data_IF_969083601602
#
_entry.id   IF_969083601602
#
_cell.length_a   1.000
_cell.length_b   1.000
_cell.length_c   1.000
_cell.angle_alpha   90.00
_cell.angle_beta   90.00
_cell.angle_gamma   90.00
#
_symmetry.space_group_name_H-M   'P 1'
#
loop_
_entity.id
_entity.type
_entity.pdbx_description
1 polymer ?
#
# COMPACT_ATOMS: atom_id res chain seq x y z
N UNK A 1 42.44 -69.45 -15.56
CA UNK A 1 41.71 -69.55 -16.49
C UNK A 1 41.91 -68.53 -16.87
N UNK A 2 42.11 -67.58 -18.39
CA UNK A 2 42.53 -66.41 -19.11
C UNK A 2 41.11 -65.76 -19.27
N UNK A 3 40.54 -64.54 -19.05
CA UNK A 3 39.09 -63.90 -20.16
C UNK A 3 39.96 -62.41 -20.12
N UNK A 4 40.14 -62.38 -21.68
CA UNK A 4 40.57 -61.36 -22.53
C UNK A 4 39.61 -60.81 -22.18
N UNK A 5 40.00 -59.20 -22.02
CA UNK A 5 39.13 -57.48 -22.24
C UNK A 5 39.07 -57.48 -23.58
N UNK A 6 38.36 -56.91 -24.50
CA UNK A 6 38.42 -56.67 -25.55
C UNK A 6 38.37 -54.71 -25.37
N UNK A 7 39.21 -54.37 -26.42
CA UNK A 7 38.91 -52.63 -26.24
C UNK A 7 37.75 -51.90 -26.74
N UNK A 8 36.60 -51.02 -25.89
CA UNK A 8 36.13 -50.25 -27.10
C UNK A 8 36.73 -49.14 -27.56
N UNK A 9 36.09 -48.63 -28.50
CA UNK A 9 36.57 -47.76 -28.99
C UNK A 9 35.62 -46.72 -29.01
N UNK A 10 35.71 -45.32 -28.38
CA UNK A 10 34.99 -44.58 -28.25
C UNK A 10 34.95 -43.98 -29.66
N UNK A 11 34.21 -43.78 -30.57
CA UNK A 11 33.70 -42.77 -31.01
C UNK A 11 33.57 -41.35 -30.64
N UNK A 12 34.19 -40.35 -30.94
CA UNK A 12 33.84 -38.61 -30.09
C UNK A 12 33.33 -37.90 -31.40
N UNK A 13 31.76 -38.09 -31.83
CA UNK A 13 31.17 -37.51 -32.23
C UNK A 13 31.12 -35.91 -32.00
N UNK A 14 31.75 -35.45 -32.57
CA UNK A 14 31.79 -33.40 -32.56
C UNK A 14 30.57 -33.21 -33.60
N UNK A 15 29.55 -32.46 -32.26
CA UNK A 15 28.59 -32.08 -32.80
C UNK A 15 29.01 -30.55 -32.95
N UNK A 16 29.19 -30.20 -34.29
CA UNK A 16 29.57 -28.32 -34.40
C UNK A 16 27.43 -27.88 -34.44
N UNK A 17 27.51 -27.02 -33.29
CA UNK A 17 26.01 -26.13 -32.74
C UNK A 17 26.28 -25.05 -33.65
N UNK A 18 26.18 -25.31 -34.70
CA UNK A 18 25.75 -23.76 -35.60
C UNK A 18 25.07 -22.80 -35.04
N UNK A 19 25.07 -22.18 -34.07
CA UNK A 19 24.39 -21.08 -33.39
C UNK A 19 23.66 -19.52 -34.95
N UNK A 20 22.46 -20.11 -35.33
CA UNK A 20 22.26 -19.17 -36.04
C UNK A 20 20.97 -17.85 -35.26
N UNK A 21 22.32 -16.80 -35.05
CA UNK A 21 21.61 -16.11 -34.36
C UNK A 21 20.30 -15.03 -35.29
N UNK A 22 19.39 -15.73 -35.06
CA UNK A 22 18.30 -14.44 -36.33
C UNK A 22 18.06 -13.25 -35.07
N UNK A 23 18.73 -12.43 -35.36
CA UNK A 23 18.32 -11.11 -34.90
C UNK A 23 17.14 -10.32 -35.26
N UNK A 24 16.07 -11.02 -34.78
CA UNK A 24 14.89 -9.80 -34.82
C UNK A 24 14.67 -8.72 -34.21
N UNK A 25 15.21 -7.94 -35.26
CA UNK A 25 15.14 -6.49 -35.51
C UNK A 25 13.55 -6.17 -35.09
N UNK A 26 13.19 -6.20 -33.51
CA UNK A 26 11.79 -5.49 -33.42
C UNK A 26 12.24 -4.28 -33.92
N UNK A 27 11.47 -3.98 -34.63
CA UNK A 27 10.94 -2.55 -35.69
C UNK A 27 10.14 -2.08 -34.57
N UNK A 28 10.80 -0.93 -33.67
CA UNK A 28 10.10 -0.67 -32.85
C UNK A 28 9.08 0.32 -34.14
N UNK A 29 7.77 0.69 -34.22
CA UNK A 29 6.98 1.43 -35.04
C UNK A 29 7.38 2.79 -34.13
N UNK A 30 8.67 3.91 -34.94
CA UNK A 30 7.98 4.90 -34.24
C UNK A 30 6.87 5.48 -35.00
N UNK A 31 5.87 5.34 -34.35
CA UNK A 31 5.02 6.26 -34.69
C UNK A 31 5.02 7.82 -34.54
N UNK A 32 5.13 8.51 -35.37
CA UNK A 32 5.21 9.80 -35.77
C UNK A 32 4.12 10.66 -34.91
N UNK A 33 3.64 10.34 -34.11
CA UNK A 33 2.50 10.94 -32.91
C UNK A 33 3.37 12.51 -32.50
N UNK A 34 2.51 13.07 -32.62
CA UNK A 34 2.91 15.01 -31.63
C UNK A 34 3.26 14.67 -30.53
N UNK A 35 4.43 15.42 -30.24
CA UNK A 35 5.32 15.34 -29.35
C UNK A 35 4.19 15.65 -28.09
N UNK A 36 4.43 14.62 -26.73
CA UNK A 36 4.07 14.45 -26.04
C UNK A 36 3.15 15.94 -25.22
N UNK A 37 1.25 15.68 -24.99
CA UNK A 37 1.06 17.28 -24.85
C UNK A 37 1.61 17.43 -23.20
N UNK A 38 2.24 18.77 -22.93
CA UNK A 38 2.84 19.03 -22.10
C UNK A 38 0.91 19.73 -21.15
N UNK A 39 1.03 19.81 -19.72
CA UNK A 39 0.34 19.95 -19.09
C UNK A 39 0.48 21.48 -18.23
N UNK A 40 1.68 20.96 -17.54
CA UNK A 40 2.23 21.82 -16.68
C UNK A 40 4.15 21.75 -16.61
N UNK A 41 4.59 22.91 -16.33
CA UNK A 41 5.55 23.30 -16.11
C UNK A 41 6.17 24.43 -15.18
N UNK A 42 7.44 24.02 -14.04
CA UNK A 42 7.88 24.93 -13.33
C UNK A 42 9.16 25.45 -13.61
N UNK A 43 10.21 26.51 -13.19
CA UNK A 43 11.13 26.37 -13.90
C UNK A 43 11.49 26.81 -11.88
N UNK A 44 12.39 25.56 -11.36
CA UNK A 44 12.90 25.97 -9.78
C UNK A 44 14.66 26.76 -10.50
N UNK A 45 14.74 27.42 -9.57
CA UNK A 45 16.24 28.23 -9.03
C UNK A 45 16.36 27.96 -7.69
N UNK A 46 17.44 26.78 -7.45
CA UNK A 46 17.88 26.69 -6.73
C UNK A 46 19.24 27.24 -5.97
N UNK A 47 19.48 27.90 -4.97
CA UNK A 47 21.08 28.81 -4.59
C UNK A 47 21.82 27.80 -3.76
N UNK A 48 21.46 26.17 -3.47
CA UNK A 48 22.00 25.27 -3.09
C UNK A 48 21.51 24.06 -3.26
N UNK A 49 21.84 22.83 -3.19
CA UNK A 49 20.88 21.35 -3.26
C UNK A 49 20.39 21.06 -2.27
N UNK A 50 19.18 21.09 -2.79
CA UNK A 50 17.84 20.38 -2.08
C UNK A 50 17.36 19.40 -2.36
N UNK A 51 16.43 18.72 -1.53
CA UNK A 51 15.66 17.76 -2.05
C UNK A 51 14.33 18.12 -1.99
N UNK A 52 13.83 17.73 -3.16
CA UNK A 52 12.68 18.49 -4.17
C UNK A 52 11.68 17.38 -3.90
N UNK A 53 10.19 17.74 -3.84
CA UNK A 53 8.65 17.30 -3.58
C UNK A 53 8.14 18.04 -4.87
N UNK A 54 7.43 17.17 -5.40
CA UNK A 54 6.64 18.19 -6.37
C UNK A 54 4.96 18.05 -6.10
N UNK A 55 4.12 19.04 -5.62
CA UNK A 55 2.47 18.97 -5.70
C UNK A 55 2.00 19.77 -6.65
N UNK A 56 0.74 18.49 -7.39
CA UNK A 56 0.02 18.52 -8.08
C UNK A 56 -1.52 18.60 -8.01
N UNK A 57 -1.87 19.63 -8.05
CA UNK A 57 -3.31 19.69 -8.03
C UNK A 57 -3.59 19.20 -9.36
N UNK A 58 -4.19 18.05 -9.34
CA UNK A 58 -4.57 17.49 -10.77
C UNK A 58 -5.83 16.33 -10.43
N UNK A 59 -6.63 16.03 -11.96
CA UNK A 59 -7.88 15.17 -12.09
C UNK A 59 -7.63 14.93 -13.33
N UNK A 60 -8.41 13.79 -13.44
CA UNK A 60 -8.51 12.92 -14.24
C UNK A 60 -9.93 12.35 -15.25
N UNK A 61 -10.45 13.47 -15.93
CA UNK A 61 -12.10 12.99 -16.37
C UNK A 61 -12.41 11.89 -17.02
N UNK A 62 -13.46 11.34 -16.79
CA UNK A 62 -14.10 10.44 -17.27
C UNK A 62 -13.57 9.10 -16.94
N UNK A 63 -12.82 9.22 -16.11
CA UNK A 63 -11.66 7.87 -15.22
C UNK A 63 -12.08 7.19 -14.38
N UNK A 64 -12.54 6.17 -14.28
CA UNK A 64 -13.13 4.78 -12.82
C UNK A 64 -12.20 3.45 -12.74
N UNK A 65 -11.87 3.13 -11.78
CA UNK A 65 -10.84 2.38 -11.69
C UNK A 65 -12.39 1.14 -11.67
N UNK A 66 -13.72 0.89 -11.65
CA UNK A 66 -14.78 0.09 -12.00
C UNK A 66 -14.67 -0.48 -13.40
N UNK A 67 -14.15 0.53 -14.67
CA UNK A 67 -14.27 0.36 -16.01
C UNK A 67 -12.79 0.01 -16.90
N UNK A 68 -12.70 -1.69 -16.71
CA UNK A 68 -11.69 -1.87 -17.49
C UNK A 68 -11.27 -1.01 -18.90
N UNK A 69 -9.55 -0.46 -18.68
CA UNK A 69 -9.55 0.40 -20.37
C UNK A 69 -9.60 1.76 -19.68
N UNK A 70 -10.62 2.46 -18.35
CA UNK A 70 -10.50 3.46 -18.23
C UNK A 70 -9.98 3.98 -16.78
N UNK A 71 -9.29 3.20 -16.01
CA UNK A 71 -8.76 3.29 -14.94
C UNK A 71 -8.00 4.75 -14.76
N UNK A 72 -7.04 5.09 -14.94
CA UNK A 72 -6.31 6.46 -14.51
C UNK A 72 -5.64 6.91 -15.62
N UNK A 73 -5.40 7.59 -16.03
CA UNK A 73 -4.13 8.98 -16.77
C UNK A 73 -3.28 8.86 -16.20
N UNK A 74 -1.90 8.23 -16.92
CA UNK A 74 -0.52 8.31 -16.42
C UNK A 74 0.05 9.52 -16.93
N UNK A 75 0.61 10.32 -16.62
CA UNK A 75 1.51 11.51 -16.24
C UNK A 75 2.79 11.47 -16.21
N UNK A 76 3.98 11.73 -17.25
CA UNK A 76 5.33 11.61 -17.40
C UNK A 76 5.82 13.02 -16.61
N UNK A 77 6.80 12.60 -15.33
CA UNK A 77 6.84 13.93 -14.69
C UNK A 77 8.78 13.90 -15.41
N UNK A 78 9.47 14.44 -15.82
CA UNK A 78 10.62 15.09 -15.91
C UNK A 78 11.37 16.44 -15.49
N UNK A 79 12.80 16.04 -14.98
CA UNK A 79 13.65 17.37 -14.52
C UNK A 79 14.45 16.93 -16.05
N UNK A 80 14.95 18.63 -16.42
CA UNK A 80 15.49 19.00 -17.08
C UNK A 80 15.68 17.53 -18.66
N UNK A 81 14.38 17.81 -18.66
CA UNK A 81 14.14 16.80 -20.16
C UNK A 81 14.77 15.53 -20.02
N UNK A 82 14.90 14.76 -18.38
CA UNK A 82 14.98 13.78 -18.51
C UNK A 82 14.20 13.11 -17.19
N UNK A 83 13.69 11.25 -18.30
CA UNK A 83 12.41 10.97 -17.02
C UNK A 83 12.85 10.79 -15.23
N UNK A 84 12.23 11.70 -14.79
CA UNK A 84 12.28 10.67 -13.28
C UNK A 84 11.48 9.87 -12.80
N UNK A 85 10.03 10.19 -13.02
CA UNK A 85 8.81 9.43 -12.95
C UNK A 85 7.55 9.05 -13.23
N UNK A 86 7.06 8.05 -13.01
CA UNK A 86 5.70 7.93 -13.94
C UNK A 86 4.27 8.41 -12.48
N UNK A 87 3.41 9.08 -12.94
CA UNK A 87 2.49 9.50 -11.80
C UNK A 87 0.83 8.83 -12.34
N UNK A 88 0.15 8.23 -12.01
CA UNK A 88 -1.37 7.71 -12.17
C UNK A 88 -2.44 8.81 -11.35
N UNK A 89 -2.61 9.61 -11.93
CA UNK A 89 -3.97 10.40 -11.46
C UNK A 89 -5.34 9.25 -11.01
N UNK A 90 -5.17 8.63 -9.79
CA UNK A 90 -5.59 7.60 -9.31
C UNK A 90 -7.38 7.89 -8.93
N UNK A 91 -6.94 9.56 -8.49
CA UNK A 91 -8.59 9.72 -7.61
C UNK A 91 -9.08 10.02 -9.08
N UNK A 92 -9.13 10.14 -9.78
CA UNK A 92 -9.83 10.13 -10.96
C UNK A 92 -10.87 11.94 -11.28
N UNK A 93 -12.35 11.66 -11.51
CA UNK A 93 -12.80 12.98 -11.72
C UNK A 93 -12.92 14.29 -10.78
N UNK A 94 -12.17 13.79 -9.63
CA UNK A 94 -12.04 14.65 -8.74
C UNK A 94 -10.52 15.68 -8.32
N UNK A 95 -10.27 16.77 -8.12
CA UNK A 95 -9.06 17.07 -7.75
C UNK A 95 -8.67 17.13 -6.49
N UNK A 96 -7.43 16.81 -7.18
CA UNK A 96 -6.87 15.53 -5.50
C UNK A 96 -5.12 16.56 -6.05
N UNK A 97 -4.53 16.26 -4.57
CA UNK A 97 -3.07 16.89 -4.77
C UNK A 97 -1.87 15.42 -4.57
N UNK A 98 -1.29 15.80 -5.60
CA UNK A 98 -1.00 14.03 -5.88
C UNK A 98 0.21 14.86 -5.25
N UNK A 99 1.41 14.40 -4.47
CA UNK A 99 2.58 15.07 -3.91
C UNK A 99 3.64 13.74 -4.29
N UNK A 100 4.48 13.99 -5.02
CA UNK A 100 6.03 12.77 -5.64
C UNK A 100 6.79 13.02 -4.93
N UNK A 101 8.27 12.90 -4.85
CA UNK A 101 9.42 13.23 -4.91
C UNK A 101 10.38 13.02 -6.02
N UNK A 102 10.71 14.20 -6.10
CA UNK A 102 12.14 14.22 -7.41
C UNK A 102 13.07 13.73 -7.02
N UNK A 103 13.52 13.47 -5.71
CA UNK A 103 14.91 13.41 -4.93
C UNK A 103 15.36 14.87 -4.90
N UNK A 104 16.97 14.56 -4.86
CA UNK A 104 18.07 15.65 -4.45
C UNK A 104 18.19 16.19 -6.18
N UNK A 105 17.95 17.74 -6.02
CA UNK A 105 18.29 18.84 -7.10
C UNK A 105 19.55 19.36 -7.25
N UNK A 106 20.37 19.38 -7.46
CA UNK A 106 21.95 19.91 -7.67
C UNK A 106 21.52 21.69 -7.65
N UNK A 107 22.38 22.78 -7.24
CA UNK A 107 22.37 24.45 -7.20
C UNK A 107 21.90 24.47 -8.73
N UNK A 108 21.02 25.54 -8.83
CA UNK A 108 20.91 26.02 -10.41
C UNK A 108 19.99 26.47 -10.73
N UNK A 109 19.41 26.42 -11.78
CA UNK A 109 18.25 26.53 -12.73
C UNK A 109 18.07 25.27 -13.72
N UNK A 110 16.43 24.53 -12.83
CA UNK A 110 16.01 23.06 -13.42
C UNK A 110 14.53 23.67 -14.11
N UNK A 111 14.20 22.76 -14.88
CA UNK A 111 13.09 22.95 -15.46
C UNK A 111 12.31 21.49 -15.15
N UNK A 112 10.82 21.64 -14.40
CA UNK A 112 10.16 20.72 -14.17
C UNK A 112 9.15 20.18 -14.93
N UNK A 113 9.01 19.39 -15.99
CA UNK A 113 7.80 19.03 -16.20
C UNK A 113 7.10 18.42 -16.32
N UNK A 114 5.28 18.18 -17.03
CA UNK A 114 4.37 17.17 -16.04
C UNK A 114 3.84 17.36 -17.40
N UNK A 115 3.91 16.16 -18.06
CA UNK A 115 3.33 15.77 -19.81
C UNK A 115 2.31 14.32 -19.94
N UNK A 116 1.53 14.68 -20.73
CA UNK A 116 0.89 13.07 -20.45
C UNK A 116 1.33 11.90 -21.22
N UNK A 117 1.21 11.13 -20.52
CA UNK A 117 1.94 9.51 -21.24
C UNK A 117 0.92 8.60 -21.41
N UNK A 118 0.18 9.02 -22.75
CA UNK A 118 -0.64 8.52 -23.56
C UNK A 118 -0.51 6.57 -23.65
N UNK A 119 0.53 6.28 -24.10
CA UNK A 119 1.33 4.78 -23.62
C UNK A 119 0.97 3.87 -22.22
N UNK A 120 0.91 4.67 -21.34
CA UNK A 120 0.87 4.34 -19.89
C UNK A 120 -0.67 4.37 -19.23
N UNK A 121 -1.54 5.45 -20.00
CA UNK A 121 -2.75 5.33 -19.82
C UNK A 121 -3.64 4.44 -19.79
N UNK A 122 -4.50 4.18 -19.05
CA UNK A 122 -5.73 3.11 -19.74
C UNK A 122 -6.28 3.67 -21.17
N UNK A 123 -6.93 2.51 -21.57
CA UNK A 123 -6.69 3.28 -23.20
C UNK A 123 -8.39 3.86 -23.47
N UNK A 124 -9.23 4.06 -22.70
CA UNK A 124 -10.14 5.34 -22.68
C UNK A 124 -9.53 6.19 -22.08
N UNK A 125 -8.65 6.46 -21.22
CA UNK A 125 -8.37 7.76 -20.21
C UNK A 125 -7.07 8.60 -21.26
N UNK A 126 -7.90 9.58 -21.73
CA UNK A 126 -7.26 10.38 -22.61
C UNK A 126 -6.56 11.88 -22.24
N UNK A 127 -7.40 12.67 -21.26
CA UNK A 127 -7.12 13.73 -20.33
C UNK A 127 -6.91 13.62 -18.99
N UNK A 128 -6.02 14.43 -18.86
CA UNK A 128 -5.57 15.12 -17.76
C UNK A 128 -5.71 16.92 -17.57
N UNK A 129 -6.34 17.14 -16.55
CA UNK A 129 -6.45 18.82 -16.07
C UNK A 129 -5.06 18.80 -15.12
N UNK A 130 -4.41 19.98 -14.66
CA UNK A 130 -3.59 20.42 -14.18
C UNK A 130 -4.20 21.70 -13.84
N UNK A 131 -4.47 22.05 -12.21
CA UNK A 131 -4.78 23.10 -11.73
C UNK A 131 -3.49 24.36 -11.09
N UNK A 132 -2.71 23.27 -10.44
CA UNK A 132 -1.44 23.82 -10.19
C UNK A 132 -0.31 23.07 -9.78
N UNK A 133 0.96 23.50 -9.89
CA UNK A 133 2.16 22.72 -10.39
C UNK A 133 3.08 23.39 -8.77
N UNK A 134 3.83 22.56 -7.94
CA UNK A 134 4.16 23.75 -6.91
C UNK A 134 5.79 22.60 -6.15
N UNK A 135 7.12 23.27 -6.33
CA UNK A 135 7.54 22.66 -5.53
C UNK A 135 7.85 22.79 -4.34
N UNK A 136 8.25 22.05 -3.88
CA UNK A 136 8.45 21.44 -1.83
C UNK A 136 9.71 21.06 -1.91
N UNK A 137 10.58 21.98 -1.04
CA UNK A 137 11.83 22.24 -1.07
C UNK A 137 12.37 22.35 0.45
N UNK A 138 13.41 21.26 0.72
CA UNK A 138 13.96 20.56 1.96
C UNK A 138 15.08 20.98 1.96
N UNK A 139 15.86 21.32 2.89
CA UNK A 139 17.13 21.27 2.84
C UNK A 139 17.98 20.14 2.71
N UNK A 140 18.64 19.61 1.94
CA UNK A 140 19.56 18.30 2.17
C UNK A 140 20.47 18.67 3.33
N UNK A 141 20.40 17.39 4.06
CA UNK A 141 21.12 17.84 5.05
C UNK A 141 22.49 16.77 4.93
N UNK A 142 23.60 17.27 5.14
CA UNK A 142 25.07 16.71 4.43
C UNK A 142 25.20 15.54 5.11
N UNK A 143 24.89 15.42 7.04
CA UNK A 143 25.06 14.51 7.67
C UNK A 143 23.94 14.32 8.36
N UNK A 144 23.20 12.89 8.76
CA UNK A 144 22.34 12.52 9.01
C UNK A 144 22.00 12.57 10.91
N UNK A 145 23.78 12.85 11.36
CA UNK A 145 23.82 13.34 12.76
C UNK A 145 23.03 14.90 12.92
N UNK A 146 22.75 15.65 12.16
CA UNK A 146 22.31 16.95 12.26
C UNK A 146 20.91 17.03 11.71
N UNK A 147 20.41 16.20 11.04
CA UNK A 147 19.40 15.98 10.33
C UNK A 147 18.21 16.25 11.18
N UNK A 148 17.32 16.94 10.65
CA UNK A 148 15.54 16.34 11.65
C UNK A 148 14.98 15.22 11.37
N UNK A 149 14.00 14.64 12.06
CA UNK A 149 13.76 13.26 11.26
C UNK A 149 12.91 13.68 10.41
N UNK A 150 12.13 14.64 9.53
CA UNK A 150 11.47 15.13 8.56
C UNK A 150 12.81 15.06 6.93
N UNK A 151 13.86 15.46 7.91
CA UNK A 151 14.46 15.81 6.66
C UNK A 151 15.40 14.50 6.26
N UNK A 152 15.46 13.44 7.43
CA UNK A 152 15.76 12.13 6.99
C UNK A 152 14.79 11.24 6.24
N UNK A 153 13.63 11.68 6.49
CA UNK A 153 12.41 10.76 6.09
C UNK A 153 12.49 11.57 4.46
N UNK A 154 12.85 12.72 4.31
CA UNK A 154 12.93 13.26 2.86
C UNK A 154 14.26 12.61 1.79
N UNK A 155 14.70 12.26 2.71
CA UNK A 155 16.13 12.06 1.87
C UNK A 155 16.88 10.78 2.18
N UNK A 156 15.44 10.27 2.34
CA UNK A 156 15.48 8.11 1.86
C UNK A 156 14.85 7.98 1.57
N UNK A 157 13.48 8.36 1.60
CA UNK A 157 12.35 8.05 0.90
C UNK A 157 12.72 7.06 -0.27
N UNK A 158 12.08 6.02 -0.29
CA UNK A 158 12.14 5.36 -1.50
C UNK A 158 11.52 5.67 -2.92
N UNK A 159 12.24 5.25 -3.69
CA UNK A 159 11.74 5.25 -5.47
C UNK A 159 11.24 3.74 -5.74
N UNK A 160 10.08 3.02 -6.31
CA UNK A 160 9.43 2.57 -6.75
C UNK A 160 9.56 2.09 -8.04
N UNK A 161 10.14 0.61 -8.63
CA UNK A 161 9.98 0.53 -10.23
C UNK A 161 8.78 -0.41 -9.76
N UNK A 162 7.50 -0.49 -11.26
CA UNK A 162 6.59 -1.11 -11.12
C UNK A 162 7.10 -2.69 -11.32
N UNK A 163 5.88 -3.56 -10.74
CA UNK A 163 6.38 -4.72 -11.51
C UNK A 163 6.08 -5.06 -12.68
N UNK A 164 6.69 -6.14 -13.54
CA UNK A 164 6.09 -6.29 -14.83
C UNK A 164 4.41 -6.39 -14.80
N UNK A 165 3.80 -5.67 -15.64
CA UNK A 165 2.21 -5.79 -16.61
C UNK A 165 1.55 -4.67 -15.13
N UNK A 166 2.36 -4.34 -14.48
CA UNK A 166 1.17 -3.09 -13.29
C UNK A 166 0.82 -2.27 -14.38
N UNK A 167 1.13 -1.91 -15.11
CA UNK A 167 0.56 -0.75 -15.76
C UNK A 167 -0.73 -1.37 -16.98
N UNK A 168 -0.45 -2.68 -17.66
CA UNK A 168 -1.09 -3.20 -18.43
C UNK A 168 -2.66 -3.35 -17.61
N UNK A 169 -2.53 -3.86 -16.45
CA UNK A 169 -3.08 -4.51 -15.39
C UNK A 169 -3.98 -3.19 -14.82
N UNK A 170 -3.28 -2.26 -14.25
CA UNK A 170 -3.65 -1.19 -13.78
C UNK A 170 -3.94 -1.81 -12.08
N UNK A 171 -2.63 -2.48 -11.68
CA UNK A 171 -2.83 -3.36 -9.97
C UNK A 171 -1.46 -2.93 -9.79
N UNK A 172 -1.04 -2.95 -8.35
CA UNK A 172 0.02 -2.78 -7.59
C UNK A 172 0.54 -1.10 -7.75
N UNK A 173 -0.26 -0.18 -7.94
CA UNK A 173 -0.09 1.04 -7.79
C UNK A 173 0.05 1.53 -6.50
N UNK A 174 1.15 2.20 -6.47
CA UNK A 174 1.41 3.10 -5.15
C UNK A 174 0.69 4.04 -5.34
N UNK A 175 -0.91 4.21 -4.29
CA UNK A 175 -1.25 5.84 -3.91
C UNK A 175 -0.38 6.52 -3.35
N UNK A 176 -0.37 6.41 -2.14
CA UNK A 176 0.39 7.01 -0.85
C UNK A 176 1.56 6.33 -0.42
N UNK A 177 2.77 7.40 0.38
CA UNK A 177 3.67 6.41 1.14
C UNK A 177 3.69 7.45 2.26
N UNK A 178 3.99 6.86 3.26
CA UNK A 178 3.99 7.31 4.82
C UNK A 178 5.25 6.89 5.27
N UNK A 179 5.38 7.97 6.31
CA UNK A 179 6.86 7.13 7.34
C UNK A 179 6.18 7.22 9.08
N UNK A 180 6.55 6.34 9.69
CA UNK A 180 7.10 6.79 10.78
C UNK A 180 8.39 6.33 12.00
N UNK A 181 8.18 7.20 12.61
CA UNK A 181 9.56 7.71 13.16
C UNK A 181 9.08 6.60 14.79
N UNK A 182 10.07 5.76 14.90
CA UNK A 182 10.16 4.36 15.97
C UNK A 182 11.57 5.08 16.86
N UNK A 183 11.10 4.86 18.34
CA UNK A 183 12.02 5.11 19.37
C UNK A 183 12.48 3.72 19.78
N UNK A 184 13.77 2.61 19.63
CA UNK A 184 13.32 1.60 20.31
C UNK A 184 14.33 1.87 21.98
N UNK A 185 14.20 1.06 22.80
CA UNK A 185 14.32 0.97 24.10
C UNK A 185 16.40 1.29 24.12
N UNK A 186 16.98 0.91 23.17
CA UNK A 186 18.55 1.56 23.08
C UNK A 186 18.54 2.38 22.64
N UNK A 187 17.50 3.62 22.32
CA UNK A 187 17.13 4.63 22.11
C UNK A 187 17.65 5.24 20.06
N UNK A 188 17.77 3.80 19.90
CA UNK A 188 17.41 4.13 18.13
C UNK A 188 16.69 4.60 17.63
N UNK A 189 17.08 5.29 16.50
CA UNK A 189 15.83 6.24 15.57
C UNK A 189 15.44 5.22 14.68
N UNK A 190 14.19 4.61 14.41
CA UNK A 190 13.88 3.88 12.86
C UNK A 190 13.21 4.71 12.51
N UNK A 191 13.45 5.08 10.96
CA UNK A 191 12.66 5.67 10.18
C UNK A 191 12.04 4.55 9.35
N UNK A 192 10.90 4.06 9.00
CA UNK A 192 9.70 3.16 8.53
C UNK A 192 9.30 3.83 7.49
N UNK A 193 9.17 3.67 6.54
CA UNK A 193 8.17 3.95 5.18
C UNK A 193 7.53 2.97 4.63
N UNK A 194 5.98 3.07 4.89
CA UNK A 194 5.37 2.22 4.08
C UNK A 194 4.45 2.68 3.01
N UNK A 195 4.18 1.90 2.16
CA UNK A 195 3.09 2.34 1.18
C UNK A 195 1.37 1.86 0.75
N UNK A 196 0.31 2.59 0.78
CA UNK A 196 -0.69 2.06 0.14
C UNK A 196 -0.69 2.01 -1.56
N UNK A 197 -0.66 0.56 -1.42
CA UNK A 197 -0.98 0.32 -3.02
C UNK A 197 -2.83 0.13 -3.30
N UNK A 198 -2.44 0.04 -4.63
CA UNK A 198 -4.41 -0.62 -4.96
C UNK A 198 -4.54 -1.83 -4.14
N UNK A 199 -5.44 -2.81 -4.58
CA UNK A 199 -5.54 -3.82 -3.79
C UNK A 199 -4.60 -5.24 -4.45
N UNK A 200 -4.33 -5.95 -3.49
CA UNK A 200 -3.53 -7.39 -3.42
C UNK A 200 -4.31 -8.18 -4.24
N UNK A 201 -3.20 -8.27 -5.39
CA UNK A 201 -3.60 -9.69 -6.17
C UNK A 201 -3.49 -10.57 -6.37
N UNK A 202 -2.50 -11.30 -4.86
CA UNK A 202 -2.36 -12.39 -4.65
C UNK A 202 -1.67 -12.68 -3.04
N UNK A 203 -2.04 -13.49 -2.68
CA UNK A 203 -1.61 -14.13 -0.76
C UNK A 203 -2.73 -14.34 -0.24
N UNK A 204 -3.52 -12.91 0.47
CA UNK A 204 -4.47 -13.34 0.70
C UNK A 204 -6.30 -13.48 0.31
N UNK A 205 -6.63 -13.68 0.57
CA UNK A 205 -8.53 -14.16 0.29
C UNK A 205 -9.29 -12.84 0.42
N UNK A 206 -9.99 -12.30 -0.57
CA UNK A 206 -10.88 -10.88 -0.21
C UNK A 206 -11.60 -10.95 1.22
N UNK A 207 -12.27 -12.00 1.44
CA UNK A 207 -12.87 -11.99 2.29
C UNK A 207 -12.13 -12.26 3.93
N UNK A 208 -11.10 -12.64 3.89
CA UNK A 208 -9.87 -12.35 5.41
C UNK A 208 -9.50 -11.09 4.77
N UNK A 209 -8.74 -10.18 3.61
CA UNK A 209 -8.77 -9.13 4.11
C UNK A 209 -9.31 -8.02 5.16
N UNK A 210 -11.20 -8.50 4.46
CA UNK A 210 -11.64 -7.49 5.28
C UNK A 210 -11.72 -8.09 6.91
N UNK A 211 -12.09 -9.18 6.97
CA UNK A 211 -12.15 -10.02 8.27
C UNK A 211 -11.22 -9.45 8.80
N UNK A 212 -10.11 -9.61 8.57
CA UNK A 212 -8.69 -9.17 9.60
C UNK A 212 -8.16 -8.32 9.38
N UNK A 213 -8.32 -7.53 8.40
CA UNK A 213 -7.81 -5.94 8.39
C UNK A 213 -8.64 -4.51 7.97
N UNK A 214 -10.03 -5.32 7.79
CA UNK A 214 -11.24 -4.15 7.46
C UNK A 214 -10.75 -3.43 5.86
N UNK A 215 -9.81 -3.81 5.22
CA UNK A 215 -9.66 -3.42 3.68
C UNK A 215 -8.85 -5.09 2.53
N UNK A 216 -9.54 -4.45 1.50
CA UNK A 216 -8.59 -4.99 0.28
C UNK A 216 -7.59 -4.36 -0.40
N UNK A 217 -7.16 -3.17 -0.29
CA UNK A 217 -5.90 -2.47 -0.54
C UNK A 217 -5.05 -2.81 0.44
N UNK A 218 -3.68 -2.86 -0.15
CA UNK A 218 -2.50 -3.64 0.29
C UNK A 218 -1.93 -2.42 1.09
N UNK A 219 -1.17 -2.30 1.83
CA UNK A 219 -0.64 -1.77 3.14
C UNK A 219 0.80 -2.25 2.88
N UNK A 220 1.92 -2.09 2.89
CA UNK A 220 2.98 -2.69 3.03
C UNK A 220 4.37 -1.56 3.39
N UNK A 221 5.30 -2.51 4.17
CA UNK A 221 5.92 -1.83 4.43
C UNK A 221 7.32 -1.94 3.46
N UNK A 222 7.95 -0.57 3.32
CA UNK A 222 9.20 -1.07 1.82
C UNK A 222 9.97 -0.41 2.48
N UNK A 223 10.45 0.11 3.18
CA UNK A 223 12.49 0.42 3.40
C UNK A 223 12.24 1.11 5.20
N UNK A 224 13.66 1.09 5.31
CA UNK A 224 13.78 1.55 6.90
C UNK A 224 15.14 1.71 6.85
N UNK A 225 15.53 2.69 7.98
CA UNK A 225 16.89 3.52 8.10
C UNK A 225 16.69 2.77 9.35
N UNK A 226 17.54 2.71 10.32
CA UNK A 226 18.32 2.99 11.95
C UNK A 226 19.50 3.38 12.15
N UNK A 227 19.17 4.51 12.79
CA UNK A 227 20.48 5.26 13.18
C UNK A 227 20.44 4.81 14.62
N UNK A 228 22.09 4.65 15.06
CA UNK A 228 22.38 5.11 16.62
C UNK A 228 23.42 6.10 16.54
N UNK A 229 23.32 7.28 17.57
CA UNK A 229 24.29 8.36 17.50
C UNK A 229 23.79 9.54 16.52
N UNK A 230 23.06 9.40 15.86
CA UNK A 230 22.61 10.01 14.63
C UNK A 230 24.02 9.48 13.36
N UNK A 231 24.11 8.26 13.50
CA UNK A 231 24.68 7.41 12.21
C UNK A 231 23.91 6.52 11.57
N UNK A 232 23.71 6.10 10.40
CA UNK A 232 23.07 5.09 10.03
C UNK A 232 23.66 3.69 10.78
N UNK A 233 23.31 2.65 10.82
CA UNK A 233 24.03 1.45 11.11
C UNK A 233 23.33 0.27 10.53
N UNK A 234 21.99 0.61 10.31
CA UNK A 234 21.01 -0.45 9.45
C UNK A 234 20.45 0.07 8.11
N UNK A 235 20.21 -0.68 7.35
CA UNK A 235 19.12 -0.11 6.02
C UNK A 235 18.66 -1.11 5.95
N UNK A 236 17.30 -1.96 5.84
CA UNK A 236 16.77 -2.69 5.38
C UNK A 236 15.24 -2.90 4.27
N UNK A 237 14.43 -3.39 3.76
CA UNK A 237 13.76 -3.65 3.34
C UNK A 237 12.97 -5.22 3.35
N UNK A 238 11.57 -4.96 2.76
CA UNK A 238 10.82 -6.06 2.84
C UNK A 238 10.31 -6.91 1.36
N UNK A 239 11.18 -8.01 2.09
CA UNK A 239 11.54 -8.74 0.78
C UNK A 239 10.47 -9.78 0.57
N UNK A 240 10.58 -10.83 -0.32
CA UNK A 240 9.55 -11.89 -0.26
C UNK A 240 9.30 -12.40 0.49
N UNK A 241 7.67 -13.34 0.86
CA UNK A 241 7.48 -13.77 2.08
C UNK A 241 7.80 -13.29 3.02
N UNK A 242 7.36 -11.37 2.99
CA UNK A 242 8.10 -10.78 4.61
C UNK A 242 9.05 -10.55 4.98
N UNK A 243 10.15 -11.19 4.26
CA UNK A 243 11.75 -11.57 5.08
C UNK A 243 11.70 -10.00 5.17
N UNK A 244 12.52 -9.78 6.22
CA UNK A 244 13.28 -8.37 6.55
C UNK A 244 14.48 -8.77 6.06
N UNK A 245 15.11 -7.76 4.85
CA UNK A 245 16.75 -8.31 4.26
C UNK A 245 17.23 -6.75 4.45
N UNK A 246 18.37 -7.19 4.33
CA UNK A 246 19.18 -5.98 4.10
C UNK A 246 19.25 -5.17 3.23
N UNK A 247 19.57 -3.73 3.00
CA UNK A 247 19.33 -2.99 1.76
C UNK A 247 20.90 -2.85 0.66
N UNK A 248 21.01 -3.63 0.16
CA UNK A 248 22.31 -2.88 -1.09
C UNK A 248 22.14 -3.04 -2.15
N UNK A 249 21.24 -2.44 -2.73
CA UNK A 249 20.81 -1.82 -3.90
C UNK A 249 21.17 -0.59 -4.16
N UNK A 250 20.86 -0.62 -5.72
CA UNK A 250 21.23 1.24 -6.12
C UNK A 250 20.32 2.27 -5.86
N UNK A 251 21.06 3.38 -6.04
CA UNK A 251 20.30 4.34 -4.78
C UNK A 251 20.03 5.67 -6.40
N UNK A 252 19.52 6.60 -6.41
CA UNK A 252 18.69 7.24 -6.94
C UNK A 252 18.64 8.54 -6.73
N UNK A 253 19.26 9.97 -7.22
CA UNK A 253 18.78 11.16 -7.18
C UNK A 253 19.65 11.79 -5.48
N UNK A 254 20.54 10.88 -5.08
CA UNK A 254 21.11 11.76 -3.63
C UNK A 254 20.72 10.22 -2.56
N UNK A 255 20.30 10.02 -1.56
CA UNK A 255 20.20 8.85 -1.03
C UNK A 255 18.90 8.06 -1.12
N UNK A 256 17.97 8.44 -1.90
CA UNK A 256 16.58 7.75 -2.50
C UNK A 256 17.02 6.06 -2.58
N UNK A 257 16.58 5.06 -2.25
CA UNK A 257 16.77 3.44 -2.53
C UNK A 257 16.05 3.31 -3.94
N UNK A 258 16.43 2.96 -4.44
CA UNK A 258 16.21 2.19 -5.49
C UNK A 258 15.28 0.53 -5.68
N UNK A 259 14.30 0.38 -5.05
CA UNK A 259 13.54 -0.44 -5.07
C UNK A 259 11.91 -1.02 -5.94
N UNK A 260 12.22 -2.55 -6.10
CA UNK A 260 11.32 -2.92 -7.22
C UNK A 260 10.21 -3.61 -6.68
N UNK A 261 8.84 -3.86 -6.67
CA UNK A 261 7.84 -4.81 -6.72
C UNK A 261 7.84 -5.78 -7.23
N UNK A 262 7.74 -6.99 -6.19
CA UNK A 262 8.89 -8.66 -6.83
C UNK A 262 7.75 -9.44 -6.51
N UNK A 263 6.83 -9.39 -6.08
CA UNK A 263 5.71 -10.36 -6.00
C UNK A 263 4.48 -10.05 -6.15
N UNK A 264 3.32 -10.37 -6.54
CA UNK A 264 1.65 -9.90 -6.26
C UNK A 264 1.53 -9.52 -5.09
N UNK A 265 2.06 -10.12 -4.32
CA UNK A 265 1.49 -9.28 -2.50
C UNK A 265 2.34 -7.88 -2.14
N UNK A 266 3.21 -7.69 -3.11
CA UNK A 266 3.33 -5.94 -3.20
C UNK A 266 5.34 -6.70 -2.19
N UNK A 267 6.07 -7.08 -2.25
CA UNK A 267 6.96 -7.38 -1.38
C UNK A 267 8.01 -7.08 -2.50
N UNK A 268 9.74 -6.96 -1.98
CA UNK A 268 9.80 -5.64 -2.80
C UNK A 268 11.77 -6.63 -2.89
N UNK A 269 12.42 -6.12 -3.86
CA UNK A 269 13.80 -6.39 -4.78
C UNK A 269 14.57 -5.30 -4.55
N UNK A 270 15.87 -5.41 -4.00
CA UNK A 270 16.74 -4.35 -4.48
C UNK A 270 17.79 -4.53 -5.63
N UNK A 271 17.44 -5.66 -6.30
CA UNK A 271 18.38 -6.00 -7.45
C UNK A 271 17.68 -6.03 -8.74
N UNK A 272 15.85 -5.88 -9.21
CA UNK A 272 15.44 -5.76 -10.00
C UNK A 272 14.89 -4.16 -10.53
N UNK A 273 13.98 -4.17 -11.56
CA UNK A 273 14.18 -2.74 -12.44
C UNK A 273 13.06 -3.18 -13.06
N UNK A 274 12.38 -1.65 -13.82
CA UNK A 274 11.39 -1.97 -14.71
C UNK A 274 11.49 -0.30 -15.68
N UNK A 275 10.88 0.00 -16.61
CA UNK A 275 10.66 1.19 -17.36
C UNK A 275 9.70 1.73 -16.43
N UNK A 276 9.49 2.05 -15.29
CA UNK A 276 8.47 2.23 -14.92
C UNK A 276 8.60 2.54 -13.53
N UNK A 277 8.32 3.82 -12.77
CA UNK A 277 8.85 4.17 -11.55
C UNK A 277 8.09 5.13 -11.17
N UNK A 278 7.86 4.95 -9.52
CA UNK A 278 7.36 5.73 -8.83
C UNK A 278 7.34 6.57 -7.69
N UNK A 279 7.32 7.42 -6.80
CA UNK A 279 8.11 7.53 -5.62
C UNK A 279 6.79 8.94 -5.30
N UNK A 280 5.75 8.06 -4.67
CA UNK A 280 5.11 9.31 -3.77
C UNK A 280 5.52 10.21 -2.56
N UNK A 281 5.63 11.43 -2.57
CA UNK A 281 6.01 11.90 -1.12
C UNK A 281 5.83 11.48 0.05
N UNK A 282 6.53 10.96 1.20
CA UNK A 282 6.21 10.31 1.90
C UNK A 282 5.57 11.72 2.90
N UNK A 283 4.91 11.12 3.44
CA UNK A 283 4.30 11.74 4.90
C UNK A 283 4.41 11.20 6.15
N UNK A 284 4.33 12.35 7.14
CA UNK A 284 4.76 11.74 8.33
C UNK A 284 3.03 10.97 9.18
N UNK A 285 2.93 9.89 9.28
CA UNK A 285 1.85 8.87 10.31
C UNK A 285 2.40 8.63 11.26
N UNK A 286 1.54 9.04 12.59
CA UNK A 286 1.17 8.48 13.94
C UNK A 286 0.38 7.54 14.25
N UNK A 287 0.73 6.35 14.55
CA UNK A 287 0.15 4.96 14.57
C UNK A 287 0.48 4.27 15.83
N UNK A 288 1.34 5.31 16.92
CA UNK A 288 1.36 4.60 18.45
C UNK A 288 -0.33 3.79 18.78
N UNK A 289 -1.31 4.84 18.82
CA UNK A 289 -2.22 4.48 19.28
C UNK A 289 -3.36 4.27 17.80
N UNK A 290 -3.17 3.89 16.76
CA UNK A 290 -3.86 3.76 15.77
C UNK A 290 -3.54 2.57 14.92
N UNK A 291 -4.42 2.06 13.76
CA UNK A 291 -4.25 1.50 12.75
C UNK A 291 -3.19 1.76 11.88
N UNK A 292 -2.68 0.73 10.85
CA UNK A 292 -2.37 1.43 9.68
C UNK A 292 -3.18 1.55 8.22
N UNK A 293 -4.10 1.13 8.78
CA UNK A 293 -5.30 1.56 7.80
C UNK A 293 -5.87 2.80 8.19
N UNK A 294 -6.13 3.49 9.10
CA UNK A 294 -6.47 4.90 9.37
C UNK A 294 -5.98 5.62 8.76
N UNK A 295 -4.44 5.71 7.97
CA UNK A 295 -3.87 6.39 6.89
C UNK A 295 -5.13 6.53 5.70
N UNK A 296 -5.74 5.47 5.21
CA UNK A 296 -7.08 5.63 4.69
C UNK A 296 -8.10 6.63 4.64
N UNK A 297 -8.03 6.66 6.17
CA UNK A 297 -9.71 7.08 6.29
C UNK A 297 -9.29 9.06 6.34
N UNK A 298 -7.55 9.20 5.77
CA UNK A 298 -7.29 10.70 5.77
C UNK A 298 -7.48 10.69 4.22
N UNK A 299 -7.35 9.82 3.69
CA UNK A 299 -7.70 9.69 2.06
C UNK A 299 -8.44 9.22 1.52
N UNK A 300 -10.35 9.53 1.81
CA UNK A 300 -11.26 8.75 1.52
C UNK A 300 -11.52 8.06 -0.06
N UNK A 301 -10.60 8.82 -1.23
CA UNK A 301 -10.31 8.22 -2.49
C UNK A 301 -10.05 7.01 -2.48
N UNK A 302 -8.90 6.67 -1.39
CA UNK A 302 -8.60 5.08 -2.00
C UNK A 302 -9.52 3.78 -1.37
N UNK A 303 -10.33 4.20 -0.03
CA UNK A 303 -11.43 3.06 -0.04
C UNK A 303 -12.09 3.58 -1.40
N UNK A 304 -12.40 4.59 -2.46
CA UNK A 304 -13.20 4.19 -3.64
C UNK A 304 -12.55 3.66 -4.75
N UNK A 305 -11.01 3.57 -5.04
CA UNK A 305 -10.13 2.82 -5.91
C UNK A 305 -10.35 1.57 -5.30
N UNK A 306 -10.36 1.42 -4.05
CA UNK A 306 -10.53 -0.21 -3.58
C UNK A 306 -11.70 -0.94 -3.84
N UNK A 307 -12.81 -0.19 -3.98
CA UNK A 307 -14.13 -0.59 -3.98
C UNK A 307 -14.42 -0.68 -5.52
N UNK A 308 -13.97 0.88 -6.44
CA UNK A 308 -13.89 0.24 -7.74
C UNK A 308 -12.91 -1.20 -8.57
N UNK A 309 -11.73 -1.21 -7.66
CA UNK A 309 -11.04 -2.17 -8.55
C UNK A 309 -11.64 -3.55 -8.36
N UNK A 310 -12.35 -3.64 -7.26
CA UNK A 310 -13.57 -4.79 -7.12
C UNK A 310 -14.32 -5.12 -7.76
N UNK A 311 -14.62 -4.08 -8.23
CA UNK A 311 -15.92 -4.19 -9.14
C UNK A 311 -15.05 -4.25 -10.58
N UNK A 312 -14.41 -4.17 -10.56
CA UNK A 312 -13.65 -4.31 -12.25
C UNK A 312 -13.37 -5.88 -11.89
N UNK A 313 -12.59 -6.30 -11.02
CA UNK A 313 -12.37 -7.64 -10.62
C UNK A 313 -13.49 -8.80 -10.59
N UNK A 314 -14.73 -7.86 -10.50
CA UNK A 314 -15.72 -9.10 -10.10
C UNK A 314 -15.80 -9.79 -9.05
N UNK A 315 -15.53 -8.96 -7.87
CA UNK A 315 -14.98 -9.46 -6.65
C UNK A 315 -15.74 -8.90 -5.61
N UNK A 316 -16.71 -7.94 -6.34
CA UNK A 316 -18.08 -7.53 -5.76
C UNK A 316 -19.60 -8.20 -5.55
N UNK A 317 -19.69 -8.80 -4.60
CA UNK A 317 -21.72 -9.34 -4.92
C UNK A 317 -22.63 -9.10 -3.84
N UNK A 318 -23.69 -8.76 -3.94
CA UNK A 318 -24.42 -8.62 -2.98
C UNK A 318 -25.10 -9.78 -1.97
N UNK A 319 -24.37 -10.96 -3.08
CA UNK A 319 -24.80 -12.24 -2.13
C UNK A 319 -23.05 -12.96 -2.37
N UNK A 320 -22.23 -12.30 -1.75
CA UNK A 320 -21.07 -13.12 -1.78
C UNK A 320 -21.15 -14.49 -1.23
N UNK A 321 -20.51 -15.50 -2.40
CA UNK A 321 -20.50 -17.00 -2.62
C UNK A 321 -19.63 -17.58 -1.69
N UNK A 322 -18.46 -17.15 -2.08
CA UNK A 322 -16.88 -17.46 -1.90
C UNK A 322 -16.27 -16.82 -1.33
N UNK A 323 -15.05 -17.29 -0.92
CA UNK A 323 -13.74 -16.67 -0.05
C UNK A 323 -12.79 -15.04 -0.83
N UNK A 324 -13.55 -15.09 -2.33
CA UNK A 324 -13.02 -13.65 -2.71
C UNK A 324 -13.89 -12.98 -3.37
N UNK A 325 -14.97 -13.08 -2.98
CA UNK A 325 -16.22 -12.44 -2.99
C UNK A 325 -16.70 -11.24 -1.99
N UNK A 326 -16.82 -10.21 -2.11
CA UNK A 326 -17.29 -9.34 -0.82
C UNK A 326 -18.26 -8.92 -1.02
N UNK A 327 -19.33 -8.09 -0.01
CA UNK A 327 -20.16 -7.40 -0.06
C UNK A 327 -19.96 -5.81 -0.45
N UNK A 328 -20.03 -5.31 -1.13
CA UNK A 328 -20.20 -3.12 -1.54
C UNK A 328 -18.92 -3.07 0.11
N UNK A 329 -17.86 -2.25 -0.30
CA UNK A 329 -17.42 -1.95 1.05
C UNK A 329 -17.81 -0.95 2.40
N UNK A 330 -19.26 -0.47 1.78
CA UNK A 330 -19.82 0.74 2.18
C UNK A 330 -20.98 -0.40 3.10
N UNK A 331 -21.32 -1.45 2.93
CA UNK A 331 -21.84 -2.27 4.12
C UNK A 331 -21.19 -2.83 4.79
N UNK A 332 -20.36 -2.39 5.25
CA UNK A 332 -19.58 -2.48 6.20
C UNK A 332 -19.39 -1.62 7.45
N UNK A 333 -19.34 -2.11 8.96
CA UNK A 333 -19.16 -1.91 9.73
C UNK A 333 -17.42 -1.79 10.19
N UNK A 334 -16.84 -0.54 10.24
CA UNK A 334 -15.43 -1.28 10.46
C UNK A 334 -14.85 -1.06 11.86
N UNK A 335 -14.32 -1.83 12.44
CA UNK A 335 -14.02 -1.74 13.85
C UNK A 335 -12.55 -2.05 14.36
N UNK A 336 -11.88 -0.67 14.99
CA UNK A 336 -10.39 -0.71 15.37
C UNK A 336 -10.72 -0.95 16.67
N UNK A 337 -9.31 -1.64 17.40
CA UNK A 337 -9.55 -2.43 18.60
C UNK A 337 -7.80 -2.35 19.48
N UNK A 338 -7.53 -2.80 19.76
CA UNK A 338 -6.31 -2.87 20.55
C UNK A 338 -6.38 -4.61 21.38
N UNK A 339 -5.43 -5.32 21.69
CA UNK A 339 -5.25 -5.89 22.30
C UNK A 339 -4.09 -6.59 22.45
N UNK A 340 -3.70 -7.79 23.41
CA UNK A 340 -2.66 -8.16 23.07
C UNK A 340 -3.32 -9.97 23.38
N UNK A 341 -2.77 -10.80 22.67
CA UNK A 341 -3.45 -11.86 22.39
C UNK A 341 -2.52 -13.00 23.13
N UNK A 342 -2.65 -13.96 23.63
CA UNK A 342 -1.86 -15.70 23.87
C UNK A 342 -2.71 -17.01 23.75
N UNK A 343 -2.00 -17.72 22.97
CA UNK A 343 -3.02 -18.84 23.14
C UNK A 343 -4.72 -18.71 22.36
N UNK A 344 -4.81 -17.55 21.74
CA UNK A 344 -6.00 -16.98 21.53
C UNK A 344 -6.35 -15.87 20.30
N UNK A 345 -7.40 -15.64 20.20
CA UNK A 345 -8.23 -14.87 19.19
C UNK A 345 -9.06 -13.49 18.96
N UNK A 346 -9.60 -12.71 18.72
CA UNK A 346 -10.78 -12.19 18.67
C UNK A 346 -11.42 -12.50 17.59
N UNK A 347 -12.56 -12.41 17.59
CA UNK A 347 -13.95 -12.05 16.73
C UNK A 347 -14.99 -10.87 17.24
N UNK A 348 -15.58 -10.14 16.82
CA UNK A 348 -16.52 -9.13 16.79
C UNK A 348 -18.01 -9.53 16.65
N UNK A 349 -18.68 -9.32 17.17
CA UNK A 349 -20.33 -9.99 16.91
C UNK A 349 -21.11 -7.95 16.91
N UNK A 350 -21.50 -7.37 16.02
CA UNK A 350 -21.97 -6.56 16.22
C UNK A 350 -23.98 -6.69 15.42
N UNK A 351 -24.93 -6.22 16.83
CA UNK A 351 -26.03 -5.88 17.17
C UNK A 351 -26.38 -4.71 16.11
N UNK A 352 -27.36 -5.11 15.34
CA UNK A 352 -28.53 -3.93 15.20
C UNK A 352 -29.71 -3.89 15.02
N UNK A 353 -30.70 -2.46 15.46
CA UNK A 353 -32.03 -2.14 15.76
C UNK A 353 -32.70 -3.19 14.35
N UNK A 354 -34.10 -3.90 14.85
CA UNK A 354 -34.85 -4.54 14.55
C UNK A 354 -34.36 -6.04 13.37
N UNK A 355 -32.67 -6.69 14.01
CA UNK A 355 -32.62 -7.70 13.78
C UNK A 355 -32.14 -8.71 14.90
N UNK A 356 -32.85 -9.85 14.86
CA UNK A 356 -32.75 -10.86 15.57
C UNK A 356 -31.42 -11.48 15.72
N UNK A 357 -30.66 -11.74 14.42
CA UNK A 357 -28.92 -12.03 14.98
C UNK A 357 -28.07 -10.99 15.03
N UNK A 358 -27.01 -11.70 15.65
CA UNK A 358 -26.23 -10.24 15.15
C UNK A 358 -24.96 -11.02 14.19
N UNK A 359 -23.85 -9.89 13.78
CA UNK A 359 -23.29 -10.16 12.44
C UNK A 359 -21.82 -10.44 13.00
N UNK A 360 -21.00 -11.41 12.54
CA UNK A 360 -19.93 -11.46 13.14
C UNK A 360 -18.82 -11.39 12.04
N UNK A 361 -17.91 -10.57 13.07
CA UNK A 361 -16.63 -10.31 11.17
C UNK A 361 -15.82 -11.88 11.24
N UNK A 362 -15.96 -12.64 12.27
CA UNK A 362 -15.34 -14.39 11.11
C UNK A 362 -16.43 -14.71 10.54
N UNK A 363 -17.31 -14.67 10.37
CA UNK A 363 -18.92 -15.40 9.63
C UNK A 363 -18.66 -16.55 10.12
N UNK A 364 -18.32 -17.29 11.34
CA UNK A 364 -17.91 -18.34 11.92
C UNK A 364 -16.98 -19.12 11.73
N UNK A 365 -16.18 -18.64 10.92
CA UNK A 365 -14.45 -19.40 10.47
C UNK A 365 -13.49 -18.85 11.32
N UNK A 366 -12.86 -20.45 12.10
CA UNK A 366 -11.15 -19.89 13.25
C UNK A 366 -10.70 -19.15 12.43
N UNK A 367 -10.58 -19.29 10.92
CA UNK A 367 -9.09 -18.84 10.82
C UNK A 367 -9.65 -17.22 9.81
N UNK A 368 -10.59 -16.32 10.24
CA UNK A 368 -11.17 -15.09 9.96
C UNK A 368 -10.42 -14.83 11.21
N UNK A 369 -10.62 -14.96 12.22
CA UNK A 369 -10.05 -14.34 13.33
C UNK A 369 -8.87 -13.69 14.04
N UNK A 370 -8.86 -12.65 14.39
CA UNK A 370 -7.43 -11.71 14.84
C UNK A 370 -6.96 -12.62 15.97
N UNK A 371 -5.57 -13.03 15.78
CA UNK A 371 -4.31 -13.61 16.09
C UNK A 371 -3.13 -12.67 16.85
N UNK A 372 -3.00 -11.58 16.15
CA UNK A 372 -1.95 -10.31 16.41
C UNK A 372 -2.32 -9.71 17.14
N UNK A 373 -1.34 -9.36 18.15
CA UNK A 373 -1.72 -8.14 19.36
C UNK A 373 -1.17 -6.80 18.08
N UNK A 374 -1.56 -5.68 19.25
CA UNK A 374 -1.02 -4.20 19.09
C UNK A 374 -2.79 -3.76 18.63
N UNK A 375 -2.16 -2.08 17.88
CA UNK A 375 -3.83 -2.23 17.20
C UNK A 375 -4.34 -2.74 15.61
N UNK A 376 -5.46 -3.13 15.66
CA UNK A 376 -5.38 -3.53 14.31
C UNK A 376 -7.14 -3.49 14.42
N UNK A 377 -7.60 -3.17 12.82
CA UNK A 377 -8.91 -3.02 11.98
C UNK A 377 -9.40 -4.55 11.61
N UNK A 378 -11.02 -4.42 12.10
CA UNK A 378 -11.38 -5.73 11.06
C UNK A 378 -12.98 -5.25 10.63
N UNK A 379 -13.58 -5.61 9.98
CA UNK A 379 -14.86 -5.26 8.91
C UNK A 379 -15.85 -6.11 9.15
N UNK A 380 -16.99 -5.84 9.79
CA UNK A 380 -18.17 -6.67 9.75
C UNK A 380 -19.41 -6.47 9.28
N UNK A 381 -19.55 -7.69 8.25
CA UNK A 381 -20.77 -7.21 7.15
C UNK A 381 -22.00 -7.09 7.82
N UNK A 382 -22.94 -5.91 6.96
CA UNK A 382 -24.57 -5.45 7.29
C UNK A 382 -24.85 -5.69 6.68
N UNK A 383 -26.38 -5.97 6.65
CA UNK A 383 -27.04 -5.45 5.26
C UNK A 383 -27.38 -4.54 4.89
N UNK A 384 -27.43 -4.26 3.43
CA UNK A 384 -27.51 -3.14 2.60
C UNK A 384 -27.78 -1.38 3.24
N UNK A 385 -29.10 -1.72 3.66
CA UNK A 385 -30.15 -0.88 4.36
C UNK A 385 -29.37 -0.21 5.89
N UNK A 386 -28.74 -0.85 6.25
CA UNK A 386 -28.05 -0.69 7.87
C UNK A 386 -27.39 1.02 8.10
N UNK A 387 -27.85 1.77 8.75
CA UNK A 387 -27.44 3.06 8.67
C UNK A 387 -26.54 2.95 10.42
N UNK A 388 -25.66 4.35 10.31
CA UNK A 388 -24.90 4.34 11.41
C UNK A 388 -25.73 3.78 12.79
N UNK A 389 -26.81 4.83 12.68
CA UNK A 389 -28.00 4.95 14.01
C UNK A 389 -28.63 3.39 14.17
N UNK A 390 -28.45 2.80 13.22
CA UNK A 390 -28.75 1.43 13.91
C UNK A 390 -28.24 0.14 14.14
N UNK A 391 -27.17 0.72 14.64
CA UNK A 391 -25.93 -0.18 15.07
C UNK A 391 -26.10 0.15 16.69
N UNK A 392 -26.42 -0.80 17.22
CA UNK A 392 -26.72 -0.93 18.73
C UNK A 392 -25.46 -1.00 19.66
N UNK A 393 -25.04 -2.56 19.48
CA UNK A 393 -23.47 -3.07 20.24
C UNK A 393 -22.41 -3.43 19.18
N UNK A 394 -21.35 -3.56 20.14
CA UNK A 394 -20.11 -4.17 19.40
C UNK A 394 -19.72 -4.72 20.14
N UNK A 395 -19.85 -6.40 20.14
CA UNK A 395 -19.39 -7.30 21.41
C UNK A 395 -18.01 -8.02 21.12
N UNK A 396 -16.98 -8.01 21.57
CA UNK A 396 -16.01 -8.55 21.28
C UNK A 396 -15.75 -9.94 21.96
N UNK A 397 -15.24 -10.93 21.13
CA UNK A 397 -15.22 -12.67 22.11
C UNK A 397 -13.94 -12.81 21.71
N UNK A 398 -13.52 -13.11 22.69
CA UNK A 398 -12.52 -14.11 22.91
C UNK A 398 -12.22 -15.58 22.69
N UNK A 399 -11.82 -16.31 21.49
CA UNK A 399 -11.80 -17.66 21.46
C UNK A 399 -10.26 -18.44 21.76
N UNK A 400 -10.01 -19.48 21.92
CA UNK A 400 -8.97 -20.42 22.19
C UNK A 400 -8.33 -20.07 20.53
N UNK A 401 -7.31 -20.05 20.33
CA UNK A 401 -6.93 -20.99 19.74
C UNK A 401 -5.60 -22.33 19.34
N UNK A 402 -5.15 -22.83 18.55
CA UNK A 402 -4.51 -24.00 18.54
C UNK A 402 -2.73 -23.82 18.71
N UNK A 403 -2.41 -22.17 18.89
CA UNK A 403 -0.72 -21.97 18.94
C UNK A 403 -0.71 -22.20 20.21
N UNK A 404 0.20 -23.02 20.48
CA UNK A 404 1.11 -23.39 22.22
C UNK A 404 1.36 -22.04 23.22
N UNK A 405 0.50 -21.78 24.10
CA UNK A 405 0.47 -20.60 25.15
C UNK A 405 0.48 -21.60 26.67
N UNK A 406 1.00 -20.56 27.03
CA UNK A 406 1.01 -20.85 28.84
C UNK A 406 -0.73 -20.73 29.35
N UNK A 407 -1.13 -19.68 29.01
CA UNK A 407 -2.09 -18.91 28.52
C UNK A 407 -3.24 -18.80 27.32
N UNK A 408 -4.55 -18.88 27.40
CA UNK A 408 -5.26 -18.68 26.43
C UNK A 408 -6.22 -17.49 26.81
N UNK A 409 -5.54 -16.30 26.77
CA UNK A 409 -6.26 -14.74 26.60
C UNK A 409 -5.94 -14.04 25.75
N UNK A 410 -7.16 -13.01 25.68
CA UNK A 410 -6.84 -12.12 25.13
C UNK A 410 -6.86 -10.36 26.42
N UNK A 411 -5.56 -10.17 26.48
CA UNK A 411 -6.00 -9.12 27.67
C UNK A 411 -5.79 -7.84 26.97
N UNK A 412 -5.55 -6.92 27.14
CA UNK A 412 -5.89 -5.27 26.86
C UNK A 412 -7.13 -5.15 25.56
N UNK A 413 -8.10 -5.92 25.76
CA UNK A 413 -9.35 -5.58 24.85
C UNK A 413 -9.96 -4.56 24.76
N UNK A 414 -9.90 -3.38 23.88
CA UNK A 414 -10.48 -1.96 23.71
C UNK A 414 -11.01 -1.97 22.19
N UNK A 415 -12.01 -1.56 21.96
CA UNK A 415 -12.64 -1.08 21.45
C UNK A 415 -12.42 0.32 21.74
N UNK A 416 -11.18 0.96 20.40
CA UNK A 416 -11.03 2.37 19.76
C UNK A 416 -11.91 3.31 19.47
N UNK A 417 -12.16 2.96 17.99
CA UNK A 417 -13.48 3.33 17.17
C UNK A 417 -14.26 1.92 16.23
N UNK A 418 -15.34 2.80 15.96
CA UNK A 418 -16.17 2.05 14.70
C UNK A 418 -16.38 3.26 13.76
N UNK A 419 -16.73 2.85 12.49
CA UNK A 419 -17.06 3.82 11.49
C UNK A 419 -17.56 2.95 10.23
N UNK A 420 -18.41 3.45 9.93
CA UNK A 420 -18.99 2.84 8.20
C UNK A 420 -18.85 4.25 7.38
N UNK A 421 -18.29 3.59 5.98
CA UNK A 421 -18.21 4.33 4.48
C UNK A 421 -19.83 5.40 4.11
N UNK A 422 -20.03 6.32 3.60
CA UNK A 422 -21.35 6.86 3.19
C UNK A 422 -20.91 6.44 1.70
N UNK A 423 -21.76 7.65 1.12
CA UNK A 423 -21.68 7.10 -0.29
C UNK A 423 -20.86 7.48 -1.20
N UNK A 424 -19.86 8.32 -0.43
CA UNK A 424 -18.80 8.67 -1.21
C UNK A 424 -17.60 8.46 -0.61
N UNK A 425 -17.42 7.21 -0.16
CA UNK A 425 -16.72 6.37 0.54
C UNK A 425 -15.89 6.99 1.87
N UNK A 426 -16.84 8.36 2.48
CA UNK A 426 -15.99 8.92 3.30
C UNK A 426 -16.00 8.20 4.74
N UNK A 427 -15.21 8.41 5.30
CA UNK A 427 -15.62 7.60 6.88
C UNK A 427 -16.77 8.38 7.81
N UNK A 428 -17.06 7.91 8.57
CA UNK A 428 -18.58 8.63 9.37
C UNK A 428 -18.27 7.42 10.68
N UNK A 429 -17.70 8.11 11.53
CA UNK A 429 -17.30 7.77 13.07
C UNK A 429 -18.39 7.43 13.50
N UNK A 430 -18.89 6.09 14.45
CA UNK A 430 -20.29 5.87 15.25
C UNK A 430 -19.54 6.72 16.39
N UNK A 431 -19.91 7.24 17.25
CA UNK A 431 -19.86 7.14 18.76
C UNK A 431 -20.03 6.32 19.75
N UNK A 432 -18.78 5.80 20.24
CA UNK A 432 -18.56 4.89 21.27
C UNK A 432 -19.16 5.21 22.91
N UNK A 433 -19.16 4.05 23.43
CA UNK A 433 -19.19 4.81 25.14
C UNK A 433 -17.61 3.92 25.56
N UNK A 434 -16.94 4.96 26.13
CA UNK A 434 -15.92 4.28 26.14
C UNK A 434 -15.55 3.73 27.27
N UNK A 435 -14.65 2.59 27.39
CA UNK A 435 -14.53 1.43 28.69
C UNK A 435 -13.37 0.93 28.89
N UNK A 436 -12.77 1.12 30.06
CA UNK A 436 -11.62 0.55 30.43
C UNK A 436 -11.27 -0.86 29.59
N UNK A 437 -9.54 -0.82 29.72
CA UNK A 437 -9.45 -2.18 28.84
C UNK A 437 -9.46 -3.36 30.03
N UNK A 438 -9.74 -4.31 29.26
CA UNK A 438 -10.32 -6.03 29.86
C UNK A 438 -9.35 -6.97 28.99
N UNK A 439 -9.02 -8.30 30.12
CA UNK A 439 -8.97 -9.54 30.00
C UNK A 439 -9.98 -10.25 29.90
N UNK A 440 -10.37 -11.29 28.76
CA UNK A 440 -11.03 -12.07 28.35
C UNK A 440 -10.02 -13.64 28.30
N UNK A 441 -11.04 -14.64 29.10
CA UNK A 441 -10.52 -15.57 28.81
C UNK A 441 -11.15 -16.14 27.32
N UNK A 442 -11.47 -17.64 27.23
CA UNK A 442 -11.87 -18.35 26.12
C UNK A 442 -13.12 -18.57 26.19
N UNK A 443 -14.25 -17.88 25.35
CA UNK A 443 -15.62 -17.68 25.22
C UNK A 443 -15.91 -16.45 26.13
N UNK A 444 -15.33 -16.00 26.75
CA UNK A 444 -15.99 -14.36 27.21
C UNK A 444 -15.83 -13.63 26.35
N UNK A 445 -17.10 -12.61 26.60
CA UNK A 445 -17.20 -11.16 25.65
C UNK A 445 -17.45 -10.11 26.85
N UNK A 446 -17.20 -9.41 25.55
CA UNK A 446 -17.00 -7.78 26.25
C UNK A 446 -18.16 -7.06 25.08
N UNK A 447 -19.08 -6.50 25.53
CA UNK A 447 -20.32 -5.82 24.76
C UNK A 447 -19.70 -3.91 24.94
N UNK A 448 -19.58 -3.55 23.61
CA UNK A 448 -19.25 -1.88 23.65
C UNK A 448 -20.83 -1.37 23.24
N UNK A 449 -21.53 -0.07 23.75
CA UNK A 449 -22.12 0.32 23.46
C UNK A 449 -22.16 1.32 22.47
N UNK A 450 -22.83 1.77 21.40
CA UNK A 450 -23.06 2.24 20.25
C UNK A 450 -23.94 3.54 20.92
N UNK A 451 -23.81 4.83 20.58
CA UNK A 451 -24.83 5.69 21.15
C UNK A 451 -24.18 6.96 21.96
N UNK A 452 -24.29 8.48 21.84
CA UNK A 452 -23.86 9.07 23.36
C UNK A 452 -24.23 8.48 24.18
N UNK A 453 -23.59 9.00 25.60
CA UNK A 453 -23.78 8.87 26.60
C UNK A 453 -25.05 9.72 26.96
N UNK A 454 -26.16 9.33 27.32
CA UNK A 454 -26.28 10.38 28.02
C UNK A 454 -26.89 11.00 29.24
#
# INVERSE_FOLDING_TARGET
MNTKLKPFHFVLLILTLVFFSVATKVRASQDTSQPPKSLASEILVLSQNMEVGLEIEARSPNTSWARKGAEAVAVLISVDGKYNQDLLLWAGDEWFRYRVMLGRILKGKHTVSVTLNTPRSAAAARSAEVKSLRSLLFTASPDAANASEEQLAVAYSPFLYARANTIDRFTDIPLLTYYEVLREANNDLVVRYTTVFTNEDGGTQTAALMARWGRATDIEWVYQIRLHGGKIIEETYQGVEHETKFFTGPRTAGNHPLLAVASENNNFSDLACSAVRFAPFPFRARLETATRESVMDLYPQTYRVMAEELIREKRISDAPADINTIADPREYLYIEATSEQEGAALAFDVKVNGQFKSFASDMGEPRLRIDRSGYFRTAVRLPRDISPADVETITARCHANQKPASERRCNRVNVVRALMLDQGYVPRVLPLQTQPESSLGPDEIRVYRVGSQQ
#
